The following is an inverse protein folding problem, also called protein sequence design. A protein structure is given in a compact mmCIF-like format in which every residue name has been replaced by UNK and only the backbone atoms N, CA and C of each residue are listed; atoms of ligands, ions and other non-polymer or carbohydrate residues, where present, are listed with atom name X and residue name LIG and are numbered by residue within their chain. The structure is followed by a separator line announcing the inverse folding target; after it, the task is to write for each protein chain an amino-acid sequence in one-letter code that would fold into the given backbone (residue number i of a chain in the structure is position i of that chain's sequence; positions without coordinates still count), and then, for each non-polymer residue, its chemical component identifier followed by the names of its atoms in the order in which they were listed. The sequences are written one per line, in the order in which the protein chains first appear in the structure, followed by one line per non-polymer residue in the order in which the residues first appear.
data_IF_349525461491
#
_entry.id   IF_349525461491
#
_cell.length_a   1.000
_cell.length_b   1.000
_cell.length_c   1.000
_cell.angle_alpha   90.00
_cell.angle_beta   90.00
_cell.angle_gamma   90.00
#
_symmetry.space_group_name_H-M   'P 1'
#
loop_
_entity.id
_entity.type
_entity.pdbx_description
1 polymer ?
#
# COMPACT_ATOMS: atom_id res chain seq x y z
N UNK A 1 -3.36 -3.49 29.29
CA UNK A 1 -4.03 -2.28 29.15
C UNK A 1 -5.33 -2.81 30.01
N UNK A 2 -6.21 -1.78 30.55
CA UNK A 2 -7.22 -2.16 31.45
C UNK A 2 -8.46 -1.70 30.52
N UNK A 3 -8.99 -2.35 29.91
CA UNK A 3 -10.36 -2.04 29.00
C UNK A 3 -10.77 -1.09 28.85
N UNK A 4 -11.11 -0.37 30.27
CA UNK A 4 -11.72 0.87 30.71
C UNK A 4 -11.77 1.82 30.25
N UNK A 5 -10.18 2.13 29.58
CA UNK A 5 -9.29 3.43 29.53
C UNK A 5 -9.17 3.61 27.74
N UNK A 6 -9.90 3.14 27.26
CA UNK A 6 -9.76 3.22 25.33
C UNK A 6 -10.71 4.55 25.27
N UNK A 7 -12.03 4.71 25.19
CA UNK A 7 -12.53 5.77 25.33
C UNK A 7 -12.00 6.83 25.50
N UNK A 8 -11.55 7.02 27.02
CA UNK A 8 -11.12 8.19 27.59
C UNK A 8 -9.37 8.52 26.56
N UNK A 9 -8.94 7.99 26.10
CA UNK A 9 -7.87 7.92 24.90
C UNK A 9 -8.00 8.14 24.00
N UNK A 10 -9.35 7.95 23.32
CA UNK A 10 -9.89 8.49 21.59
C UNK A 10 -10.31 10.26 21.81
N UNK A 11 -10.81 10.38 23.11
CA UNK A 11 -11.08 11.62 23.68
C UNK A 11 -10.30 12.32 23.38
N UNK A 12 -9.19 12.19 24.21
CA UNK A 12 -7.85 12.57 24.62
C UNK A 12 -7.10 12.94 22.72
N UNK A 13 -7.21 11.80 22.35
CA UNK A 13 -6.28 12.34 20.74
C UNK A 13 -7.19 13.33 19.93
N UNK A 14 -8.94 13.10 20.23
CA UNK A 14 -9.93 14.56 19.37
C UNK A 14 -9.26 15.59 19.92
N UNK A 15 -9.12 15.67 21.31
CA UNK A 15 -8.59 17.20 22.04
C UNK A 15 -7.30 17.51 21.62
N UNK A 16 -6.52 17.10 20.52
CA UNK A 16 -4.69 17.04 20.39
C UNK A 16 -4.33 16.77 21.39
N UNK A 17 -4.62 15.54 21.93
CA UNK A 17 -3.56 15.51 23.75
C UNK A 17 -2.72 14.08 22.62
N UNK A 18 -1.39 14.06 22.63
CA UNK A 18 -0.66 12.71 22.00
C UNK A 18 -0.28 11.87 22.95
N UNK A 19 -0.47 12.16 24.37
CA UNK A 19 -0.36 10.99 25.10
C UNK A 19 -1.55 9.89 24.90
N UNK A 20 -2.49 9.99 24.59
CA UNK A 20 -3.79 9.06 24.21
C UNK A 20 -3.24 8.88 23.02
N UNK A 21 -2.69 9.26 22.47
CA UNK A 21 -2.20 8.00 21.11
C UNK A 21 -1.51 6.99 21.52
N UNK A 22 -0.36 7.47 21.83
CA UNK A 22 0.67 6.51 22.45
C UNK A 22 0.38 5.26 23.40
N UNK A 23 -0.20 5.57 24.00
CA UNK A 23 -1.17 4.40 24.71
C UNK A 23 -1.90 3.56 23.99
N UNK A 24 -2.69 3.97 23.04
CA UNK A 24 -3.14 3.25 22.22
C UNK A 24 -2.23 2.63 20.96
N UNK A 25 -2.12 3.47 20.37
CA UNK A 25 -0.42 2.42 19.51
C UNK A 25 0.35 1.65 19.87
N UNK A 26 0.60 2.21 21.24
CA UNK A 26 1.65 0.86 22.26
C UNK A 26 0.88 -0.47 21.93
N UNK A 27 -0.07 -0.57 22.14
CA UNK A 27 -1.56 -1.65 22.38
C UNK A 27 -1.79 -2.25 21.37
N UNK A 28 -1.81 -1.76 20.30
CA UNK A 28 -2.23 -2.13 19.20
C UNK A 28 -0.98 -2.76 18.68
N UNK A 29 0.21 -2.07 18.51
CA UNK A 29 1.95 -2.20 18.00
C UNK A 29 1.83 -3.65 17.55
N UNK A 30 1.96 -4.49 18.22
CA UNK A 30 1.83 -6.06 18.18
C UNK A 30 0.89 -6.44 17.12
N UNK A 31 -0.21 -6.11 16.68
CA UNK A 31 -0.97 -6.75 15.70
C UNK A 31 -0.70 -5.46 14.57
N UNK A 32 -0.61 -4.55 14.27
CA UNK A 32 -0.10 -3.45 13.15
C UNK A 32 0.78 -4.39 12.67
N UNK A 33 2.46 -4.68 13.70
CA UNK A 33 3.86 -4.73 13.27
C UNK A 33 3.47 -6.42 12.67
N UNK A 34 2.28 -7.21 13.37
CA UNK A 34 2.10 -8.71 13.03
C UNK A 34 1.51 -8.87 11.09
N UNK A 35 0.41 -7.83 11.24
CA UNK A 35 -0.32 -8.18 9.86
C UNK A 35 0.85 -7.48 9.05
N UNK A 36 1.63 -6.12 9.30
CA UNK A 36 2.18 -5.15 8.39
C UNK A 36 3.30 -6.03 7.64
N UNK A 37 4.02 -6.63 8.45
CA UNK A 37 4.79 -7.60 8.03
C UNK A 37 4.76 -8.94 6.83
N UNK A 38 3.23 -8.94 6.87
CA UNK A 38 2.56 -9.84 5.81
C UNK A 38 2.26 -9.22 4.42
N UNK A 39 2.15 -7.48 4.89
CA UNK A 39 2.06 -7.42 3.86
C UNK A 39 3.06 -6.77 2.84
N UNK A 40 4.23 -6.56 3.49
CA UNK A 40 5.63 -6.36 3.14
C UNK A 40 6.29 -4.76 3.77
N UNK A 41 7.26 -4.19 2.95
CA UNK A 41 7.99 -3.59 3.42
C UNK A 41 7.63 -2.20 3.99
N UNK A 42 6.57 -1.63 3.48
CA UNK A 42 5.81 -0.67 3.93
C UNK A 42 4.17 -1.16 4.61
N UNK A 43 4.07 -2.10 4.83
CA UNK A 43 2.67 -2.63 5.29
C UNK A 43 2.57 -2.24 6.71
N UNK A 44 3.86 -1.94 7.57
CA UNK A 44 3.14 -1.45 8.78
C UNK A 44 3.14 -0.06 9.10
N UNK A 45 3.50 0.81 7.94
CA UNK A 45 3.43 2.64 8.01
C UNK A 45 1.71 2.69 7.04
N UNK A 46 1.70 1.90 6.69
CA UNK A 46 0.20 1.42 5.83
C UNK A 46 -0.99 1.42 6.74
N UNK A 47 -0.50 0.81 7.73
CA UNK A 47 -1.53 -0.32 9.04
C UNK A 47 -1.88 1.16 10.04
N UNK A 48 -0.52 1.65 10.26
CA UNK A 48 -0.27 2.70 11.27
C UNK A 48 -0.86 4.08 10.57
N UNK A 49 -0.88 4.57 9.62
CA UNK A 49 -1.53 5.31 9.08
C UNK A 49 -3.21 5.56 8.78
N UNK A 50 -3.19 4.06 8.71
CA UNK A 50 -5.06 3.84 8.64
C UNK A 50 -5.34 4.31 10.13
N UNK A 51 -4.32 3.70 11.19
CA UNK A 51 -4.94 3.62 12.89
C UNK A 51 -5.23 4.55 13.07
N UNK A 52 -4.30 6.05 12.58
CA UNK A 52 -4.40 6.69 12.70
C UNK A 52 -6.10 7.63 12.24
N UNK A 53 -6.02 7.35 11.50
CA UNK A 53 -7.11 7.79 10.52
C UNK A 53 -8.35 7.19 11.15
N UNK A 54 -8.33 6.16 11.27
CA UNK A 54 -9.82 5.29 12.41
C UNK A 54 -9.71 6.07 13.42
N UNK A 55 -8.91 6.24 14.74
CA UNK A 55 -9.09 7.30 15.84
C UNK A 55 -9.38 8.54 15.55
N UNK A 56 -9.25 9.12 14.61
CA UNK A 56 -9.75 10.48 14.13
C UNK A 56 -10.87 10.28 13.55
N UNK A 57 -11.56 9.25 12.79
CA UNK A 57 -12.77 9.15 12.43
C UNK A 57 -13.54 8.73 13.46
N UNK A 58 -13.19 8.15 14.73
CA UNK A 58 -14.40 6.87 15.07
C UNK A 58 -15.27 7.83 15.47
N UNK A 59 -16.79 7.66 15.49
CA UNK A 59 -17.86 8.03 16.45
C UNK A 59 -17.64 7.27 17.89
N UNK A 60 -17.50 8.20 19.01
CA UNK A 60 -17.38 7.51 20.35
C UNK A 60 -18.60 7.77 20.52
N UNK A 61 -19.59 8.74 20.03
CA UNK A 61 -20.83 8.57 20.74
C UNK A 61 -21.81 7.09 20.45
N UNK A 62 -21.51 6.20 20.35
CA UNK A 62 -21.90 4.90 19.53
C UNK A 62 -21.74 3.89 20.99
N UNK A 63 -20.37 4.23 21.68
CA UNK A 63 -20.26 3.18 22.56
C UNK A 63 -20.47 3.97 23.87
N UNK A 64 -20.92 3.13 24.55
CA UNK A 64 -20.95 3.80 25.99
C UNK A 64 -19.68 3.34 27.11
N UNK A 65 -19.25 4.02 28.08
CA UNK A 65 -18.30 3.71 28.92
C UNK A 65 -18.21 2.21 28.73
N UNK A 66 -18.89 1.62 29.30
CA UNK A 66 -18.86 -0.23 29.39
C UNK A 66 -18.50 -0.96 28.49
N UNK A 67 -18.58 -0.46 27.17
CA UNK A 67 -18.45 -0.96 25.93
C UNK A 67 -16.97 -1.00 25.16
N UNK A 68 -15.89 -0.94 26.44
CA UNK A 68 -14.52 -0.62 25.98
C UNK A 68 -14.07 -1.36 25.58
N UNK A 69 -14.48 -2.85 25.69
CA UNK A 69 -14.10 -4.18 25.02
C UNK A 69 -14.67 -4.26 23.17
N UNK A 70 -15.93 -3.82 23.31
CA UNK A 70 -16.64 -3.78 21.65
C UNK A 70 -15.40 -2.66 21.44
N UNK A 71 -15.12 -1.59 21.42
CA UNK A 71 -14.47 -0.55 21.01
C UNK A 71 -13.14 -1.27 20.65
N UNK A 72 -12.48 -2.22 21.27
CA UNK A 72 -11.29 -2.98 21.29
C UNK A 72 -11.19 -3.49 20.48
N UNK A 73 -12.44 -4.51 20.11
CA UNK A 73 -12.24 -5.37 18.97
C UNK A 73 -12.83 -4.56 17.91
N UNK A 74 -13.37 -4.21 17.65
CA UNK A 74 -13.82 -3.54 16.67
C UNK A 74 -12.46 -2.65 15.94
N UNK A 75 -11.70 -2.05 16.51
CA UNK A 75 -10.03 -1.15 16.36
C UNK A 75 -9.55 -2.65 15.68
N UNK A 76 -9.76 -3.75 16.08
CA UNK A 76 -8.66 -4.96 16.14
C UNK A 76 -9.34 -5.33 14.71
N UNK A 77 -10.26 -5.55 14.82
CA UNK A 77 -11.07 -6.54 12.98
C UNK A 77 -10.92 -5.08 12.32
N UNK A 78 -10.91 -3.41 12.51
CA UNK A 78 -10.86 -2.72 11.31
C UNK A 78 -9.03 -2.93 10.81
N UNK A 79 -8.03 -3.08 11.67
CA UNK A 79 -7.08 -3.40 11.52
C UNK A 79 -6.96 -4.47 10.64
N UNK A 80 -7.41 -5.30 10.87
CA UNK A 80 -7.52 -6.51 10.31
C UNK A 80 -7.92 -6.54 8.46
N UNK A 81 -9.08 -5.86 8.79
CA UNK A 81 -10.00 -5.79 7.25
C UNK A 81 -9.13 -5.01 6.32
N UNK A 82 -8.11 -3.94 6.98
CA UNK A 82 -6.94 -3.21 6.00
C UNK A 82 -6.04 -3.87 5.73
N UNK A 83 -5.78 -4.72 6.49
CA UNK A 83 -4.57 -5.99 6.00
C UNK A 83 -4.93 -6.64 4.91
N UNK A 84 -6.08 -7.03 5.18
CA UNK A 84 -6.79 -7.89 3.94
C UNK A 84 -7.30 -7.13 2.44
N UNK A 85 -8.19 -6.19 2.71
CA UNK A 85 -7.61 -5.15 1.41
C UNK A 85 -6.63 -5.55 0.85
N UNK A 86 -5.32 -4.55 1.31
CA UNK A 86 -4.28 -4.53 1.13
C UNK A 86 -3.35 -5.20 0.57
N UNK A 87 -3.39 -6.44 0.96
CA UNK A 87 -3.22 -8.02 0.75
C UNK A 87 -3.82 -8.35 -0.68
N UNK A 88 -5.11 -8.04 -0.88
CA UNK A 88 -5.97 -8.30 -2.08
C UNK A 88 -5.54 -7.29 -3.14
N UNK A 89 -5.03 -5.97 -2.79
CA UNK A 89 -4.89 -5.04 -4.09
C UNK A 89 -3.38 -5.50 -3.96
N UNK A 90 -2.33 -5.72 -3.28
CA UNK A 90 -0.76 -5.86 -3.28
C UNK A 90 -1.07 -7.45 -4.56
N UNK A 91 -1.78 -8.98 -4.26
CA UNK A 91 -1.80 -10.02 -4.85
C UNK A 91 -2.50 -9.65 -6.55
N UNK A 92 -3.19 -8.71 -6.83
CA UNK A 92 -3.83 -7.96 -7.74
C UNK A 92 -2.79 -7.54 -8.89
N UNK A 93 -1.80 -6.78 -7.92
CA UNK A 93 -1.26 -5.71 -8.64
C UNK A 93 0.20 -6.75 -8.77
N UNK A 94 0.58 -7.71 -8.45
CA UNK A 94 1.67 -8.43 -8.76
C UNK A 94 0.96 -9.26 -9.60
N UNK A 95 -0.22 -10.03 -9.77
CA UNK A 95 -0.71 -10.75 -11.19
C UNK A 95 -0.45 -9.85 -12.42
N UNK A 96 -1.21 -8.65 -12.26
CA UNK A 96 -0.52 -7.74 -13.13
C UNK A 96 0.30 -7.58 -13.69
N UNK A 97 1.17 -7.33 -12.72
CA UNK A 97 2.90 -6.85 -12.89
C UNK A 97 3.18 -8.38 -13.98
N UNK A 98 3.36 -9.38 -14.04
CA UNK A 98 4.03 -10.28 -13.90
C UNK A 98 3.61 -11.01 -15.90
N UNK A 99 1.83 -10.50 -15.98
CA UNK A 99 1.05 -10.26 -16.98
C UNK A 99 1.51 -9.44 -18.13
N UNK A 100 1.77 -8.52 -17.45
CA UNK A 100 2.37 -7.15 -18.40
C UNK A 100 4.08 -7.75 -18.84
N UNK A 101 4.44 -8.20 -18.10
CA UNK A 101 5.97 -8.76 -18.00
C UNK A 101 6.25 -9.60 -19.28
N UNK A 102 5.26 -10.62 -19.13
CA UNK A 102 5.17 -11.78 -20.14
C UNK A 102 4.67 -11.25 -21.62
N UNK A 103 3.88 -10.16 -21.99
CA UNK A 103 2.93 -9.52 -22.82
C UNK A 103 4.25 -9.13 -23.29
N UNK A 104 5.18 -7.98 -22.51
CA UNK A 104 5.95 -7.46 -23.28
C UNK A 104 7.32 -8.14 -23.85
N UNK A 105 7.62 -8.99 -23.13
CA UNK A 105 8.55 -10.02 -24.02
C UNK A 105 7.66 -10.83 -25.27
N UNK A 106 7.32 -10.84 -25.05
CA UNK A 106 6.51 -11.17 -26.44
C UNK A 106 6.06 -10.62 -27.31
N UNK A 107 6.11 -9.33 -27.13
CA UNK A 107 6.52 -8.37 -28.08
C UNK A 107 7.20 -8.40 -28.97
N UNK A 108 8.52 -9.02 -28.80
CA UNK A 108 9.83 -8.82 -29.82
C UNK A 108 9.91 -10.21 -29.75
N UNK A 109 10.35 -10.76 -31.92
CA UNK A 109 10.86 -11.57 -32.03
C UNK A 109 12.35 -12.00 -31.99
N UNK A 110 13.31 -11.16 -31.36
CA UNK A 110 14.87 -11.40 -31.14
C UNK A 110 15.33 -11.95 -29.42
N UNK A 111 15.15 -12.95 -29.49
CA UNK A 111 15.68 -13.93 -28.04
C UNK A 111 16.35 -12.99 -27.47
N UNK A 112 17.14 -12.47 -27.85
CA UNK A 112 17.96 -11.63 -26.87
C UNK A 112 17.60 -10.32 -26.19
N UNK A 113 16.90 -9.85 -27.56
CA UNK A 113 16.01 -8.21 -27.17
C UNK A 113 14.62 -8.61 -26.12
N UNK A 114 14.37 -9.85 -26.19
CA UNK A 114 13.15 -10.48 -25.05
C UNK A 114 14.36 -10.93 -24.03
N UNK A 115 15.10 -11.23 -23.85
CA UNK A 115 15.69 -11.86 -22.42
C UNK A 115 16.07 -10.25 -22.06
N UNK A 116 16.80 -9.08 -22.65
CA UNK A 116 17.25 -8.19 -22.14
C UNK A 116 15.70 -6.83 -21.44
N UNK A 117 14.84 -6.85 -21.92
CA UNK A 117 13.54 -6.50 -21.74
C UNK A 117 13.36 -6.89 -20.36
N UNK A 118 13.03 -8.13 -20.20
CA UNK A 118 12.51 -9.33 -19.20
C UNK A 118 13.68 -8.57 -18.43
N UNK A 119 14.97 -8.45 -17.99
CA UNK A 119 16.01 -8.16 -17.37
C UNK A 119 15.61 -6.65 -16.98
N UNK A 120 15.49 -6.12 -17.63
CA UNK A 120 15.25 -4.33 -17.54
C UNK A 120 13.74 -4.19 -16.76
N UNK A 121 12.69 -4.87 -17.04
CA UNK A 121 11.67 -4.98 -16.29
C UNK A 121 11.79 -5.53 -14.77
N UNK A 122 12.71 -6.17 -14.55
CA UNK A 122 12.55 -6.77 -13.28
C UNK A 122 13.30 -6.37 -12.25
N UNK A 123 14.21 -5.27 -12.76
CA UNK A 123 14.89 -4.71 -11.74
C UNK A 123 13.52 -3.22 -11.37
N UNK A 124 12.42 -3.59 -11.93
CA UNK A 124 11.49 -2.43 -11.43
C UNK A 124 10.87 -2.78 -10.04
N UNK A 125 10.07 -1.73 -9.33
CA UNK A 125 9.19 -2.42 -8.77
C UNK A 125 7.92 -2.79 -9.25
N UNK A 126 6.96 -3.33 -9.02
CA UNK A 126 5.57 -3.98 -9.59
C UNK A 126 4.96 -3.01 -9.80
N UNK A 127 4.86 -1.23 -9.09
CA UNK A 127 4.14 -0.77 -9.14
C UNK A 127 4.88 -0.13 -10.20
N UNK A 128 5.96 0.14 -10.62
CA UNK A 128 7.03 0.65 -11.59
C UNK A 128 6.03 0.02 -13.07
N UNK A 129 6.65 -1.38 -13.00
CA UNK A 129 6.42 -2.31 -13.46
C UNK A 129 5.10 -1.93 -14.44
N UNK A 130 4.09 -2.02 -13.70
CA UNK A 130 2.44 -1.73 -14.13
C UNK A 130 2.45 -0.65 -15.56
N UNK A 131 2.90 0.87 -14.50
CA UNK A 131 2.85 1.51 -15.00
C UNK A 131 3.51 2.03 -16.39
N UNK A 132 4.88 1.41 -16.62
CA UNK A 132 5.29 0.72 -17.95
C UNK A 132 4.00 0.18 -18.67
N UNK A 133 4.23 -0.72 -18.70
CA UNK A 133 3.64 -1.89 -18.92
C UNK A 133 1.84 -1.40 -19.40
N UNK A 134 1.08 -0.51 -18.75
CA UNK A 134 -0.11 0.31 -19.55
C UNK A 134 0.25 1.30 -20.10
N UNK A 135 1.51 2.17 -20.26
CA UNK A 135 1.61 3.09 -20.87
C UNK A 135 2.50 2.91 -22.14
N UNK A 136 2.91 1.73 -21.81
CA UNK A 136 4.04 1.58 -23.06
C UNK A 136 3.57 0.55 -24.17
N UNK A 137 2.89 -0.66 -23.49
CA UNK A 137 2.48 -1.61 -24.48
C UNK A 137 1.01 -1.69 -24.14
N UNK A 138 -0.11 -1.13 -23.53
CA UNK A 138 -1.03 -0.99 -23.88
C UNK A 138 -1.71 0.35 -24.47
N UNK A 139 -0.98 1.10 -24.61
CA UNK A 139 -1.29 2.58 -24.20
C UNK A 139 -2.32 3.58 -23.63
N UNK A 140 -2.30 2.74 -22.42
CA UNK A 140 -3.28 3.87 -21.50
C UNK A 140 -2.71 5.44 -21.52
N UNK A 141 -3.35 5.93 -21.04
CA UNK A 141 -3.00 7.59 -20.71
C UNK A 141 -2.70 7.60 -19.47
N UNK A 142 -2.22 8.76 -18.23
CA UNK A 142 -1.94 8.59 -17.18
C UNK A 142 -3.37 8.78 -16.28
N UNK A 143 -4.22 9.25 -17.10
CA UNK A 143 -5.45 9.08 -16.01
C UNK A 143 -6.21 8.17 -15.71
N UNK A 144 -6.04 7.04 -16.94
CA UNK A 144 -6.76 5.75 -16.90
C UNK A 144 -5.94 4.82 -16.07
N UNK A 145 -4.55 5.14 -16.18
CA UNK A 145 -3.50 4.37 -15.77
C UNK A 145 -3.94 4.54 -13.97
N UNK A 146 -4.09 5.96 -13.77
CA UNK A 146 -4.62 7.03 -12.12
C UNK A 146 -6.03 6.00 -11.60
N UNK A 147 -6.79 6.36 -12.50
CA UNK A 147 -8.03 4.97 -12.34
C UNK A 147 -7.62 3.99 -11.80
N UNK A 148 -6.89 2.70 -12.80
CA UNK A 148 -6.89 1.78 -12.51
C UNK A 148 -6.59 1.42 -10.97
N UNK A 149 -5.22 1.60 -11.17
CA UNK A 149 -4.30 1.64 -9.59
C UNK A 149 -4.80 2.54 -8.67
N UNK A 150 -6.07 3.21 -8.56
CA UNK A 150 -6.88 4.05 -7.28
C UNK A 150 -5.70 5.08 -6.95
N UNK A 151 -4.58 5.76 -7.97
CA UNK A 151 -3.74 6.54 -7.17
C UNK A 151 -3.86 8.02 -8.17
N UNK A 152 -2.89 9.11 -7.45
CA UNK A 152 -3.03 10.39 -8.45
C UNK A 152 -2.40 10.11 -9.71
N UNK A 153 -2.72 10.89 -10.69
CA UNK A 153 -2.01 11.15 -12.01
C UNK A 153 -0.22 11.21 -11.77
N UNK A 154 -0.04 12.10 -10.82
CA UNK A 154 1.13 12.58 -10.18
C UNK A 154 1.98 11.72 -9.51
N UNK A 155 1.37 10.91 -9.03
CA UNK A 155 1.73 9.51 -8.51
C UNK A 155 2.71 8.40 -9.99
N UNK A 156 1.36 8.43 -10.66
CA UNK A 156 1.66 7.51 -12.07
C UNK A 156 2.79 8.36 -12.86
N UNK A 157 3.12 9.48 -13.08
CA UNK A 157 4.34 10.27 -13.13
C UNK A 157 5.50 9.97 -12.59
N UNK A 158 5.13 10.46 -11.12
CA UNK A 158 6.40 9.96 -10.38
C UNK A 158 7.21 8.64 -10.80
N UNK A 159 6.37 7.71 -10.98
CA UNK A 159 6.47 6.07 -10.98
C UNK A 159 7.22 6.17 -11.93
N UNK A 160 6.40 6.36 -13.18
CA UNK A 160 6.94 6.76 -14.86
C UNK A 160 8.29 6.90 -14.33
N UNK A 161 8.33 8.32 -14.05
CA UNK A 161 10.03 8.45 -14.49
C UNK A 161 11.20 8.11 -13.82
N UNK A 162 10.84 7.16 -12.52
CA UNK A 162 11.66 7.25 -11.81
C UNK A 162 11.71 5.66 -12.44
N UNK A 163 11.03 4.89 -13.35
CA UNK A 163 10.75 3.13 -13.63
C UNK A 163 12.22 4.03 -14.74
N UNK A 164 11.98 4.81 -15.74
CA UNK A 164 12.37 5.03 -17.02
C UNK A 164 14.11 5.09 -16.58
N UNK A 165 14.20 6.02 -15.53
CA UNK A 165 15.44 6.55 -14.50
C UNK A 165 16.15 5.41 -14.83
N UNK A 166 15.66 4.56 -13.76
CA UNK A 166 16.15 2.91 -13.47
C UNK A 166 16.30 1.92 -15.15
N UNK A 167 15.78 2.09 -15.92
CA UNK A 167 16.13 1.27 -17.19
C UNK A 167 16.55 1.62 -17.90
N UNK A 168 17.07 3.64 -18.14
CA UNK A 168 17.99 4.04 -18.88
C UNK A 168 19.33 3.47 -18.41
N UNK A 169 19.79 4.01 -16.78
CA UNK A 169 21.14 3.32 -16.06
C UNK A 169 21.25 1.99 -16.66
N UNK A 170 19.90 0.80 -16.39
CA UNK A 170 20.47 -0.81 -16.68
C UNK A 170 20.85 -0.68 -18.57
N UNK A 171 20.07 0.31 -19.30
CA UNK A 171 20.57 -0.16 -20.82
C UNK A 171 21.78 0.99 -21.01
N UNK A 172 22.09 1.81 -20.39
CA UNK A 172 23.74 2.52 -20.29
C UNK A 172 24.59 1.23 -19.86
N UNK A 173 24.54 0.49 -19.45
CA UNK A 173 25.86 -0.42 -19.11
C UNK A 173 25.83 -1.33 -19.49
N UNK A 174 24.49 -1.46 -20.48
CA UNK A 174 24.40 -3.42 -21.49
C UNK A 174 25.02 -3.03 -22.88
N UNK A 175 25.16 -1.92 -23.16
CA UNK A 175 25.01 -1.28 -24.75
C UNK A 175 26.76 -0.61 -24.77
#
# INVERSE_FOLDING_TARGET
MKNREIIKYVKEIREGNASGFEELYEAFLRLINFYGRKIGEDGSEELTLFFTELLHSLDIGKFTPDESEELNKYIAVSIRNRYIELSRRKSRLLRISNEITEECADSTDEPDSKFFLKEGLMLLSERQRTVIGYRYFRGYSDREIADILSISRQAVHKLETRAISILREYYSVCL
#
